data_IF_091232626891
#
_entry.id   IF_091232626891
#
_cell.length_a   1.000
_cell.length_b   1.000
_cell.length_c   1.000
_cell.angle_alpha   90.00
_cell.angle_beta   90.00
_cell.angle_gamma   90.00
#
_symmetry.space_group_name_H-M   'P 1'
#
loop_
_entity.id
_entity.type
_entity.pdbx_description
1 polymer ?
#
# COMPACT_ATOMS: atom_id res chain seq x y z
N UNK A 1 -12.47 11.33 -6.19
CA UNK A 1 -12.64 10.58 -7.16
C UNK A 1 -11.65 10.28 -8.39
N UNK A 2 -10.76 9.19 -8.13
CA UNK A 2 -9.86 8.89 -8.71
C UNK A 2 -10.52 8.19 -10.33
N UNK A 3 -10.25 9.40 -11.44
CA UNK A 3 -10.68 8.63 -12.88
C UNK A 3 -9.74 7.81 -13.22
N UNK A 4 -10.10 6.21 -13.19
CA UNK A 4 -8.78 5.47 -13.91
C UNK A 4 -8.31 5.63 -15.33
N UNK A 5 -7.35 6.11 -15.81
CA UNK A 5 -7.46 6.21 -17.41
C UNK A 5 -6.40 4.82 -17.88
N UNK A 6 -6.69 4.08 -18.85
CA UNK A 6 -6.49 2.52 -18.88
C UNK A 6 -5.52 3.29 -20.57
N UNK A 7 -4.50 2.76 -20.80
CA UNK A 7 -3.68 3.07 -22.41
C UNK A 7 -3.85 1.99 -22.60
N UNK A 8 -4.07 1.59 -24.44
CA UNK A 8 -3.34 0.03 -24.89
C UNK A 8 -2.03 0.80 -25.50
N UNK A 9 -0.47 0.37 -25.11
CA UNK A 9 0.37 0.70 -25.54
C UNK A 9 1.05 -0.80 -26.28
N UNK A 10 1.78 -0.89 -27.20
CA UNK A 10 2.64 -1.22 -27.94
C UNK A 10 3.64 -1.53 -27.84
N UNK A 11 4.20 -2.73 -26.72
CA UNK A 11 5.46 -2.89 -26.78
C UNK A 11 6.00 -3.71 -27.08
N UNK A 12 7.64 -4.02 -26.81
CA UNK A 12 8.53 -5.18 -27.26
C UNK A 12 8.56 -6.62 -26.27
N UNK A 13 7.70 -7.63 -26.09
CA UNK A 13 8.10 -8.55 -25.18
C UNK A 13 8.66 -9.56 -25.20
N UNK A 14 9.03 -10.72 -24.62
CA UNK A 14 9.92 -11.76 -24.58
C UNK A 14 8.84 -12.49 -25.58
N UNK A 15 9.29 -13.37 -26.65
CA UNK A 15 8.41 -14.59 -27.28
C UNK A 15 9.04 -15.56 -26.06
N UNK A 16 7.84 -16.22 -25.84
CA UNK A 16 7.78 -17.57 -25.32
C UNK A 16 7.11 -18.51 -25.92
N UNK A 17 8.14 -19.90 -25.92
CA UNK A 17 8.26 -20.70 -26.16
C UNK A 17 6.80 -21.42 -26.01
N UNK A 18 5.99 -21.19 -27.45
CA UNK A 18 4.64 -21.99 -26.73
C UNK A 18 3.34 -21.60 -27.68
N UNK A 19 2.59 -21.86 -28.65
CA UNK A 19 1.54 -21.11 -29.33
C UNK A 19 0.72 -21.54 -29.10
N UNK A 20 0.01 -21.41 -27.21
CA UNK A 20 -1.09 -21.53 -26.95
C UNK A 20 -1.40 -20.00 -26.27
N UNK A 21 -2.92 -19.72 -26.72
CA UNK A 21 -3.24 -18.77 -26.68
C UNK A 21 -3.14 -18.09 -25.08
N UNK A 22 -2.70 -16.43 -24.75
CA UNK A 22 -2.63 -15.84 -23.61
C UNK A 22 -3.79 -16.23 -22.33
N UNK A 23 -3.29 -17.12 -21.77
CA UNK A 23 -3.90 -17.30 -20.41
C UNK A 23 -4.48 -15.54 -20.29
N UNK A 24 -5.66 -14.94 -20.03
CA UNK A 24 -6.17 -13.62 -19.39
C UNK A 24 -5.31 -12.84 -18.54
N UNK A 25 -4.40 -13.56 -17.68
CA UNK A 25 -4.13 -13.42 -16.35
C UNK A 25 -2.57 -13.31 -16.48
N UNK A 26 -1.82 -13.92 -17.46
CA UNK A 26 -0.40 -13.73 -17.34
C UNK A 26 0.61 -12.18 -18.09
N UNK A 27 1.16 -11.63 -17.08
CA UNK A 27 1.63 -10.52 -17.21
C UNK A 27 2.70 -10.88 -18.46
N UNK A 28 3.01 -10.01 -19.47
CA UNK A 28 3.98 -9.89 -20.49
C UNK A 28 5.01 -9.22 -19.59
N UNK A 29 6.19 -10.04 -20.17
CA UNK A 29 7.73 -9.73 -19.96
C UNK A 29 8.05 -8.34 -20.91
N UNK A 30 9.16 -7.52 -20.56
CA UNK A 30 10.09 -6.82 -21.27
C UNK A 30 10.88 -7.60 -22.39
N UNK A 31 11.11 -7.52 -23.68
CA UNK A 31 12.64 -8.34 -23.78
C UNK A 31 13.62 -7.42 -23.40
N UNK A 32 14.82 -8.31 -23.32
CA UNK A 32 16.15 -7.70 -23.14
C UNK A 32 16.55 -7.14 -24.20
N UNK A 33 17.30 -6.27 -24.66
CA UNK A 33 17.94 -5.17 -25.90
C UNK A 33 18.70 -6.32 -26.45
N UNK A 34 17.96 -6.38 -28.23
CA UNK A 34 18.70 -7.75 -28.57
C UNK A 34 18.66 -9.37 -28.67
N UNK A 35 17.37 -9.27 -27.84
CA UNK A 35 16.51 -10.47 -27.88
C UNK A 35 15.74 -10.37 -28.93
N UNK A 36 15.19 -11.69 -29.55
CA UNK A 36 13.85 -11.68 -30.58
C UNK A 36 12.58 -11.28 -29.57
N UNK A 37 11.95 -10.48 -30.22
CA UNK A 37 10.73 -9.72 -29.23
C UNK A 37 10.11 -9.76 -30.19
N UNK A 38 8.26 -10.04 -29.72
CA UNK A 38 7.09 -9.99 -29.88
C UNK A 38 6.77 -8.65 -29.85
N UNK A 39 5.92 -7.61 -31.22
CA UNK A 39 5.42 -6.53 -30.56
C UNK A 39 3.72 -6.99 -30.05
N UNK A 40 3.55 -6.23 -29.16
CA UNK A 40 2.01 -6.66 -28.11
C UNK A 40 1.78 -5.46 -27.60
N UNK A 41 0.13 -5.33 -27.90
CA UNK A 41 -0.58 -4.11 -27.62
C UNK A 41 -0.87 -4.86 -25.70
N UNK A 42 -0.79 -3.83 -25.03
CA UNK A 42 -0.77 -3.98 -23.49
C UNK A 42 -2.02 -3.12 -23.02
N UNK A 43 -3.02 -2.93 -22.07
CA UNK A 43 -3.94 -2.26 -21.32
C UNK A 43 -2.70 -2.06 -20.10
N UNK A 44 -2.35 -0.74 -20.01
CA UNK A 44 -1.10 0.04 -19.03
C UNK A 44 -1.96 1.03 -18.22
N UNK A 45 -2.05 0.93 -17.13
CA UNK A 45 -2.82 2.42 -16.18
C UNK A 45 -1.66 3.75 -16.96
N UNK A 46 -2.34 5.09 -16.75
CA UNK A 46 -1.54 5.96 -16.94
C UNK A 46 -0.19 6.28 -15.93
N UNK A 47 -0.76 6.05 -14.84
CA UNK A 47 0.35 5.76 -13.33
C UNK A 47 1.97 4.98 -14.28
N UNK A 48 2.11 4.22 -15.24
CA UNK A 48 2.80 3.71 -15.82
C UNK A 48 3.73 4.12 -16.81
N UNK A 49 3.38 5.51 -16.99
CA UNK A 49 3.65 6.20 -17.99
C UNK A 49 5.01 7.21 -17.67
N UNK A 50 5.83 6.96 -18.25
CA UNK A 50 7.26 7.41 -17.27
C UNK A 50 7.64 9.20 -18.76
N UNK A 51 7.48 8.89 -19.71
CA UNK A 51 7.76 10.04 -20.30
C UNK A 51 6.71 10.15 -21.45
N UNK A 52 6.93 11.10 -22.44
CA UNK A 52 6.41 11.20 -23.71
C UNK A 52 7.25 11.75 -24.59
N UNK A 53 7.39 11.29 -25.75
CA UNK A 53 8.07 11.51 -26.75
C UNK A 53 7.68 12.93 -27.74
N UNK A 54 7.99 13.46 -28.14
CA UNK A 54 7.61 14.53 -29.36
C UNK A 54 7.71 13.97 -30.60
N UNK A 55 8.24 12.78 -30.90
CA UNK A 55 8.07 11.91 -32.16
C UNK A 55 6.64 10.88 -32.09
N UNK A 56 6.07 11.25 -33.52
CA UNK A 56 5.06 9.92 -33.49
C UNK A 56 5.08 9.17 -34.64
N UNK A 57 4.56 7.97 -34.76
CA UNK A 57 5.02 7.20 -35.63
C UNK A 57 3.30 7.21 -35.87
N UNK A 58 3.47 6.52 -37.46
CA UNK A 58 2.03 6.30 -37.89
C UNK A 58 1.76 4.95 -37.42
N UNK A 59 0.29 4.74 -37.09
CA UNK A 59 -0.06 3.79 -36.75
C UNK A 59 -1.43 3.29 -37.82
N UNK A 60 -1.60 1.96 -38.31
CA UNK A 60 -2.45 1.76 -39.37
C UNK A 60 -3.86 1.10 -37.69
N UNK A 61 -4.70 1.68 -38.63
CA UNK A 61 -5.92 1.79 -38.20
C UNK A 61 -6.51 0.20 -37.51
N UNK A 62 -5.66 -0.91 -37.89
CA UNK A 62 -6.25 -1.79 -37.05
C UNK A 62 -4.85 -2.86 -36.77
N UNK A 63 -4.47 -2.85 -35.74
CA UNK A 63 -3.22 -3.32 -35.01
C UNK A 63 -3.40 -5.10 -34.26
N UNK A 64 -4.64 -5.62 -34.64
CA UNK A 64 -4.70 -7.08 -34.04
C UNK A 64 -3.86 -7.92 -34.80
N UNK A 65 -3.63 -7.37 -36.23
CA UNK A 65 -2.60 -8.53 -36.88
C UNK A 65 -1.33 -8.44 -36.23
N UNK A 66 -1.04 -9.39 -36.37
CA UNK A 66 0.79 -9.76 -36.40
C UNK A 66 1.73 -8.57 -37.29
N UNK A 67 1.38 -8.95 -38.21
CA UNK A 67 2.09 -8.18 -39.82
C UNK A 67 1.80 -6.42 -39.41
N UNK A 68 0.95 -5.90 -38.47
CA UNK A 68 0.75 -4.51 -38.96
C UNK A 68 1.43 -4.12 -37.25
N UNK A 69 0.94 -4.87 -36.28
CA UNK A 69 2.28 -4.92 -35.06
C UNK A 69 3.67 -4.93 -35.48
N UNK A 70 4.07 -5.66 -36.16
CA UNK A 70 5.68 -5.90 -36.60
C UNK A 70 5.95 -4.29 -37.09
N UNK A 71 5.48 -3.99 -37.89
CA UNK A 71 5.33 -3.04 -38.93
C UNK A 71 6.02 -1.62 -38.31
N UNK A 72 4.87 -1.40 -36.76
CA UNK A 72 4.97 -0.22 -36.23
C UNK A 72 6.24 -0.69 -35.47
N UNK A 73 6.77 -1.66 -34.80
CA UNK A 73 7.51 -2.13 -34.57
C UNK A 73 8.81 -2.04 -35.08
N UNK A 74 8.65 -1.56 -36.34
CA UNK A 74 10.38 -1.90 -37.43
C UNK A 74 10.25 -0.08 -37.47
N UNK A 75 9.37 0.35 -37.51
CA UNK A 75 9.17 2.10 -37.68
C UNK A 75 9.62 2.57 -36.12
N UNK A 76 9.20 1.74 -35.22
CA UNK A 76 10.01 2.34 -33.92
C UNK A 76 11.44 2.33 -33.80
N UNK A 77 11.58 1.06 -34.19
CA UNK A 77 13.23 0.70 -34.46
C UNK A 77 13.89 1.68 -35.08
N UNK A 78 13.42 1.93 -36.68
CA UNK A 78 13.88 3.17 -37.38
C UNK A 78 13.82 4.38 -36.24
N UNK A 79 13.07 5.20 -35.93
CA UNK A 79 13.31 5.98 -34.99
C UNK A 79 14.21 6.09 -33.89
N UNK A 80 14.38 5.04 -33.22
CA UNK A 80 15.31 4.66 -31.84
C UNK A 80 16.88 4.52 -32.88
N UNK A 81 16.72 3.96 -33.94
CA UNK A 81 18.28 3.98 -34.76
C UNK A 81 18.84 5.17 -35.30
N UNK A 82 17.61 5.73 -35.32
CA UNK A 82 18.24 7.43 -35.99
C UNK A 82 18.47 8.61 -34.96
N UNK A 83 18.12 8.08 -33.23
CA UNK A 83 18.23 9.00 -32.18
C UNK A 83 19.08 8.11 -31.42
N UNK A 84 20.55 7.63 -31.30
CA UNK A 84 20.97 7.22 -30.74
C UNK A 84 21.52 7.69 -29.01
N UNK A 85 21.12 8.96 -28.99
CA UNK A 85 21.36 9.52 -28.01
C UNK A 85 20.09 9.92 -26.78
N UNK A 86 18.86 9.07 -27.49
CA UNK A 86 17.91 9.37 -27.23
C UNK A 86 16.91 9.97 -28.18
N UNK A 87 15.02 9.50 -27.98
CA UNK A 87 14.48 10.32 -28.43
C UNK A 87 13.90 11.45 -28.24
N UNK A 88 13.61 12.82 -28.26
CA UNK A 88 13.49 13.69 -28.02
C UNK A 88 12.12 13.88 -27.23
N UNK A 89 12.12 14.02 -26.19
CA UNK A 89 10.94 14.21 -24.92
C UNK A 89 9.97 15.74 -24.97
N UNK A 90 8.81 15.41 -24.72
CA UNK A 90 8.10 16.91 -24.94
C UNK A 90 8.56 17.43 -23.43
N UNK A 91 8.61 18.55 -23.33
CA UNK A 91 8.87 19.36 -22.25
C UNK A 91 7.79 19.71 -21.05
N UNK A 92 7.45 19.46 -20.00
CA UNK A 92 6.57 19.02 -19.48
C UNK A 92 5.85 20.76 -18.95
N UNK A 93 6.69 22.10 -19.07
CA UNK A 93 6.41 23.32 -19.20
C UNK A 93 6.22 23.82 -20.52
N UNK A 94 7.05 23.93 -21.37
CA UNK A 94 6.89 24.46 -22.79
C UNK A 94 5.64 23.50 -23.67
N UNK A 95 5.96 22.31 -23.93
CA UNK A 95 5.02 21.22 -24.57
C UNK A 95 3.73 21.12 -23.84
N UNK A 96 3.66 20.80 -22.88
CA UNK A 96 2.59 19.94 -22.01
C UNK A 96 1.73 21.39 -20.84
N UNK A 97 2.51 22.45 -21.26
CA UNK A 97 1.90 23.64 -20.46
C UNK A 97 1.39 23.64 -19.21
N UNK A 98 2.12 22.82 -18.45
CA UNK A 98 1.51 22.60 -16.65
C UNK A 98 2.49 23.81 -16.15
N UNK A 99 1.32 24.69 -15.60
CA UNK A 99 1.42 25.70 -14.82
C UNK A 99 1.54 25.89 -13.58
N UNK A 100 1.34 24.52 -13.05
CA UNK A 100 1.43 24.54 -11.16
C UNK A 100 2.15 24.83 -10.56
N UNK A 101 2.23 25.54 -9.84
CA UNK A 101 3.29 26.34 -8.80
C UNK A 101 3.64 25.19 -8.16
N UNK A 102 3.42 24.36 -7.36
CA UNK A 102 4.11 23.41 -6.75
C UNK A 102 5.12 22.56 -7.87
N UNK A 103 4.53 22.04 -8.98
CA UNK A 103 5.41 21.41 -10.04
C UNK A 103 6.49 22.20 -10.24
N UNK A 104 6.38 23.72 -10.65
CA UNK A 104 7.45 24.40 -11.41
C UNK A 104 8.48 24.63 -9.85
N UNK A 105 7.93 24.33 -9.06
CA UNK A 105 9.37 24.47 -8.10
C UNK A 105 10.04 23.13 -7.72
N UNK A 106 9.32 21.97 -8.29
CA UNK A 106 10.43 20.86 -7.89
C UNK A 106 11.07 20.70 -9.14
N UNK A 107 10.82 21.09 -10.48
CA UNK A 107 10.98 21.34 -11.82
C UNK A 107 12.95 21.83 -11.65
N UNK A 108 12.80 23.29 -10.82
CA UNK A 108 13.73 24.34 -10.54
C UNK A 108 14.71 23.57 -9.38
N UNK A 109 14.17 22.66 -8.81
CA UNK A 109 14.47 22.22 -7.42
C UNK A 109 15.60 20.74 -8.33
N UNK A 110 15.18 20.34 -8.83
CA UNK A 110 15.64 18.95 -9.98
C UNK A 110 17.00 19.99 -10.56
N UNK A 111 16.64 20.86 -11.45
CA UNK A 111 18.00 21.26 -11.91
C UNK A 111 19.07 22.23 -10.95
N UNK A 112 18.39 22.78 -9.75
CA UNK A 112 19.74 22.28 -8.93
C UNK A 112 20.54 22.15 -8.26
N UNK A 113 19.33 20.74 -8.04
CA UNK A 113 20.68 19.49 -8.07
C UNK A 113 21.11 18.63 -8.93
N UNK A 114 21.06 19.10 -9.79
CA UNK A 114 21.61 18.46 -10.93
C UNK A 114 22.97 19.17 -11.05
N UNK A 115 22.32 20.75 -11.17
CA UNK A 115 23.62 21.48 -11.16
C UNK A 115 24.68 21.07 -9.78
N UNK A 116 24.28 21.03 -8.40
CA UNK A 116 25.16 20.39 -7.70
C UNK A 116 25.93 19.26 -7.88
N UNK A 117 24.98 18.07 -8.09
CA UNK A 117 25.79 17.15 -8.66
C UNK A 117 27.06 17.29 -9.70
N UNK A 118 26.83 17.82 -10.90
CA UNK A 118 27.67 18.18 -11.94
C UNK A 118 29.14 18.74 -11.50
N UNK A 119 28.92 20.00 -10.34
CA UNK A 119 29.78 20.36 -9.52
C UNK A 119 30.49 19.72 -8.75
N UNK A 120 30.08 18.29 -8.45
CA UNK A 120 30.55 17.75 -7.24
C UNK A 120 31.80 17.38 -7.33
N UNK A 121 32.84 17.46 -6.71
CA UNK A 121 34.25 16.47 -6.79
C UNK A 121 34.78 15.36 -7.60
N UNK A 122 33.45 14.55 -6.27
CA UNK A 122 33.46 12.96 -6.63
C UNK A 122 32.60 13.08 -8.35
N UNK A 123 32.17 13.71 -8.87
CA UNK A 123 31.78 12.98 -10.16
C UNK A 123 33.11 13.38 -11.47
N UNK A 124 34.05 13.69 -10.69
CA UNK A 124 35.57 13.71 -11.51
C UNK A 124 36.57 12.78 -11.01
N UNK A 125 36.08 11.77 -9.94
CA UNK A 125 37.04 10.77 -9.66
C UNK A 125 37.09 9.93 -10.30
N UNK A 126 38.02 9.14 -10.93
CA UNK A 126 37.33 7.42 -11.57
C UNK A 126 37.78 6.37 -10.20
N UNK A 127 37.63 6.53 -9.35
CA UNK A 127 37.26 5.53 -8.61
C UNK A 127 35.54 5.76 -7.44
N UNK A 128 35.13 6.66 -8.48
CA UNK A 128 34.18 6.85 -7.91
C UNK A 128 33.00 5.74 -7.47
N UNK A 129 32.87 4.85 -8.90
CA UNK A 129 31.99 3.53 -8.51
C UNK A 129 32.56 2.36 -7.27
N UNK A 130 33.88 2.38 -7.09
CA UNK A 130 34.10 1.98 -5.98
C UNK A 130 34.00 2.58 -4.68
N UNK A 131 34.42 3.65 -4.60
CA UNK A 131 33.45 4.57 -3.57
C UNK A 131 32.07 4.13 -3.26
N UNK A 132 31.87 4.40 -4.18
CA UNK A 132 29.69 4.56 -3.95
C UNK A 132 29.72 2.91 -3.79
N UNK A 133 30.17 1.92 -4.02
CA UNK A 133 29.69 0.46 -3.72
C UNK A 133 30.20 0.78 -2.46
N UNK A 134 31.15 0.90 -1.56
CA UNK A 134 31.86 1.08 -0.09
C UNK A 134 30.54 1.60 0.71
N UNK A 135 30.22 3.06 0.14
CA UNK A 135 29.49 3.54 1.17
C UNK A 135 28.08 3.04 1.16
N UNK A 136 27.48 2.32 -0.21
CA UNK A 136 26.03 1.15 -0.09
C UNK A 136 26.14 0.58 0.54
N UNK A 137 27.61 -0.42 0.54
CA UNK A 137 27.36 -1.35 1.79
C UNK A 137 27.63 -0.37 3.32
N UNK A 138 28.01 0.49 3.96
CA UNK A 138 28.40 0.80 4.85
C UNK A 138 26.67 1.53 5.44
N UNK A 139 26.25 2.02 4.21
CA UNK A 139 24.85 2.42 4.83
C UNK A 139 23.98 1.27 5.10
N UNK A 140 23.55 0.23 4.10
CA UNK A 140 23.34 -0.69 4.43
C UNK A 140 23.72 -1.57 5.94
N UNK A 141 24.94 -1.51 6.60
CA UNK A 141 25.48 -1.74 7.90
C UNK A 141 24.64 -0.95 9.05
N UNK A 142 25.14 0.52 8.43
CA UNK A 142 24.37 1.30 9.35
C UNK A 142 22.67 0.96 10.02
N UNK A 143 21.75 0.93 8.74
CA UNK A 143 20.56 0.65 8.88
C UNK A 143 20.52 -0.37 9.12
N UNK A 144 21.03 -1.55 9.45
CA UNK A 144 21.23 -2.42 10.10
C UNK A 144 21.35 -2.54 11.63
N UNK A 145 22.65 -2.04 11.96
CA UNK A 145 23.00 -1.55 13.12
C UNK A 145 21.47 -0.36 13.93
N UNK A 146 21.03 0.50 13.57
CA UNK A 146 19.82 0.90 13.53
C UNK A 146 18.43 0.75 14.26
N UNK A 147 18.54 -0.82 13.00
CA UNK A 147 17.25 -1.72 13.07
C UNK A 147 17.41 -2.24 14.70
N UNK A 148 18.55 -2.86 14.58
CA UNK A 148 18.96 -4.07 15.90
C UNK A 148 19.00 -2.80 17.47
N UNK A 149 19.85 -1.75 17.01
CA UNK A 149 19.57 -0.57 18.22
C UNK A 149 18.11 -0.98 18.54
N UNK A 150 17.06 -0.38 17.65
CA UNK A 150 15.47 -0.48 17.64
C UNK A 150 15.05 -1.69 18.29
N UNK A 151 15.35 -2.79 17.34
CA UNK A 151 14.69 -3.81 18.59
C UNK A 151 15.76 -4.60 19.69
N UNK A 152 16.41 -4.01 20.16
CA UNK A 152 16.78 -4.12 21.20
C UNK A 152 16.40 -3.34 22.52
N UNK A 153 15.77 -1.99 21.81
CA UNK A 153 15.14 -1.07 22.73
C UNK A 153 13.89 -1.63 22.54
N UNK A 154 13.24 -2.43 22.11
CA UNK A 154 11.52 -2.94 21.93
C UNK A 154 12.06 -3.74 22.53
N UNK A 155 12.85 -4.61 22.73
CA UNK A 155 12.78 -6.05 23.52
C UNK A 155 13.48 -6.17 25.51
N UNK A 156 13.50 -4.36 25.67
CA UNK A 156 14.07 -4.11 26.70
C UNK A 156 12.13 -4.19 27.58
N UNK A 157 11.58 -4.92 26.54
CA UNK A 157 9.74 -5.49 27.17
C UNK A 157 9.45 -5.42 28.42
N UNK A 158 10.41 -5.28 29.59
CA UNK A 158 9.98 -4.90 30.66
C UNK A 158 9.38 -3.51 30.70
N UNK A 159 9.76 -2.37 30.06
CA UNK A 159 9.57 -0.93 30.16
C UNK A 159 7.84 -0.77 29.25
N UNK A 160 7.62 -1.57 28.11
CA UNK A 160 6.61 -1.89 27.85
C UNK A 160 5.65 -2.48 28.21
N UNK A 161 5.58 -3.46 28.78
CA UNK A 161 5.00 -4.06 29.65
C UNK A 161 4.56 -3.23 30.87
N UNK A 162 5.45 -2.50 31.24
CA UNK A 162 4.91 -1.74 32.51
C UNK A 162 4.06 -0.66 32.14
N UNK A 163 4.64 -0.65 31.24
CA UNK A 163 3.54 0.89 30.68
C UNK A 163 2.58 0.77 30.25
N UNK A 164 2.20 -0.53 29.78
CA UNK A 164 0.87 -1.37 28.87
C UNK A 164 -0.08 -1.47 30.25
N UNK A 165 0.44 -2.04 31.34
CA UNK A 165 -0.17 -2.55 33.03
C UNK A 165 -0.68 -1.23 33.48
N UNK A 166 0.65 -0.33 33.36
CA UNK A 166 -0.47 0.89 33.96
C UNK A 166 -1.27 1.73 33.04
N UNK A 167 -1.41 1.62 32.09
CA UNK A 167 -2.50 1.91 31.36
C UNK A 167 -3.56 1.33 31.50
N UNK A 168 -3.45 -0.20 31.21
CA UNK A 168 -4.96 -0.90 31.57
C UNK A 168 -5.42 -0.57 33.10
N UNK A 169 -4.30 -0.51 33.88
CA UNK A 169 -4.82 -0.47 35.51
C UNK A 169 -5.54 0.49 35.31
N UNK A 170 -5.24 1.88 35.18
CA UNK A 170 -5.74 2.63 35.04
C UNK A 170 -7.59 2.95 34.48
N UNK A 171 -7.35 2.36 33.37
CA UNK A 171 -8.91 1.94 32.45
C UNK A 171 -9.75 1.42 33.97
N UNK A 172 -8.94 0.35 34.26
CA UNK A 172 -9.67 -0.62 35.01
C UNK A 172 -10.11 0.02 36.14
N UNK A 173 -9.48 1.06 36.93
CA UNK A 173 -9.94 2.35 38.16
C UNK A 173 -10.87 2.56 37.68
N UNK A 174 -10.98 3.30 36.46
CA UNK A 174 -11.85 5.03 36.38
C UNK A 174 -13.28 4.53 35.47
N UNK A 175 -13.10 2.83 35.31
CA UNK A 175 -14.53 1.95 35.22
C UNK A 175 -15.11 1.12 36.36
N UNK A 176 -14.45 1.55 37.71
CA UNK A 176 -14.99 0.91 38.40
C UNK A 176 -14.81 -0.57 39.20
N UNK A 177 -13.81 -1.56 38.01
CA UNK A 177 -13.58 -2.51 38.25
C UNK A 177 -12.39 -3.35 39.22
N UNK A 178 -12.02 -1.76 39.72
CA UNK A 178 -10.57 -1.38 40.26
C UNK A 178 -10.80 -0.12 41.13
N UNK A 179 -10.37 -0.30 42.66
CA UNK A 179 -10.50 0.74 43.81
C UNK A 179 -8.94 1.55 43.52
N UNK A 180 -9.16 2.81 43.70
CA UNK A 180 -7.62 3.45 44.06
C UNK A 180 -6.30 2.45 44.53
N UNK A 181 -6.49 1.69 45.26
CA UNK A 181 -5.74 0.60 46.22
C UNK A 181 -5.31 -0.01 45.33
N UNK A 182 -5.80 -0.62 44.19
CA UNK A 182 -6.18 -1.40 43.48
C UNK A 182 -6.12 -2.97 44.02
N UNK A 183 -7.67 -3.09 44.79
CA UNK A 183 -8.21 -3.86 45.44
C UNK A 183 -9.26 -3.72 44.22
N UNK A 184 -9.49 -4.92 44.11
CA UNK A 184 -10.78 -5.41 42.73
C UNK A 184 -12.36 -5.55 43.60
N UNK A 185 -12.90 -4.69 42.97
CA UNK A 185 -14.34 -4.20 43.27
C UNK A 185 -15.17 -5.48 42.82
N UNK A 186 -16.57 -5.00 42.86
CA UNK A 186 -17.31 -6.20 42.63
C UNK A 186 -17.60 -6.08 41.26
N UNK A 187 -17.49 -5.25 40.26
CA UNK A 187 -17.66 -5.26 38.68
C UNK A 187 -16.55 -5.53 38.33
N UNK A 188 -14.80 -5.70 38.97
CA UNK A 188 -13.71 -6.59 38.75
C UNK A 188 -14.30 -8.30 39.29
N UNK A 189 -14.66 -8.28 40.29
CA UNK A 189 -15.06 -9.48 40.25
C UNK A 189 -16.35 -10.52 39.43
N UNK A 190 -17.34 -9.82 39.09
CA UNK A 190 -17.88 -10.27 37.70
C UNK A 190 -17.26 -10.43 36.70
N UNK A 191 -16.52 -9.68 36.05
CA UNK A 191 -15.75 -9.61 34.91
C UNK A 191 -14.70 -10.79 35.41
N UNK A 192 -14.11 -10.78 36.06
CA UNK A 192 -12.91 -12.05 36.64
C UNK A 192 -14.05 -13.91 35.79
N UNK A 193 -15.35 -13.59 36.29
CA UNK A 193 -15.91 -14.98 35.84
C UNK A 193 -16.39 -15.02 34.49
N UNK A 194 -15.76 -14.04 33.84
CA UNK A 194 -16.23 -13.85 31.89
C UNK A 194 -14.55 -14.64 31.36
N UNK A 195 -14.70 -15.31 30.37
CA UNK A 195 -13.64 -16.17 29.92
C UNK A 195 -14.25 -16.11 28.29
N UNK A 196 -15.04 -16.07 28.08
CA UNK A 196 -15.23 -16.50 26.60
C UNK A 196 -15.46 -15.04 25.39
N UNK A 197 -15.23 -14.32 25.93
CA UNK A 197 -15.89 -12.94 25.67
C UNK A 197 -15.37 -11.83 26.09
N UNK A 198 -15.61 -10.62 25.73
CA UNK A 198 -14.84 -9.50 26.37
C UNK A 198 -15.29 -8.72 27.79
N UNK A 199 -14.12 -9.06 28.79
CA UNK A 199 -15.08 -9.69 29.90
C UNK A 199 -15.75 -8.43 30.30
N UNK A 200 -14.74 -6.99 30.44
CA UNK A 200 -15.10 -5.80 30.56
C UNK A 200 -16.41 -4.88 30.40
N UNK A 201 -17.04 -5.26 29.38
CA UNK A 201 -18.61 -4.99 28.19
C UNK A 201 -19.62 -5.84 28.87
N UNK A 202 -19.31 -7.29 29.20
CA UNK A 202 -20.73 -8.32 29.23
C UNK A 202 -20.44 -7.78 31.33
N UNK A 203 -19.70 -7.48 31.67
CA UNK A 203 -19.55 -7.01 33.48
C UNK A 203 -20.00 -5.48 33.57
N UNK A 204 -20.08 -4.70 32.15
CA UNK A 204 -20.82 -3.77 32.42
C UNK A 204 -22.39 -3.33 31.70
N UNK A 205 -22.36 -4.50 30.99
CA UNK A 205 -23.91 -4.99 30.34
C UNK A 205 -24.78 -5.59 31.41
N UNK A 206 -24.28 -6.15 32.53
CA UNK A 206 -24.71 -7.04 33.29
C UNK A 206 -25.22 -5.91 34.60
N UNK A 207 -24.33 -5.37 35.54
CA UNK A 207 -24.40 -4.41 35.94
C UNK A 207 -25.00 -3.16 36.12
N UNK A 208 -25.42 -2.71 34.90
CA UNK A 208 -26.09 -1.81 34.24
C UNK A 208 -27.58 -2.16 34.41
N UNK A 209 -27.83 -3.60 34.39
CA UNK A 209 -29.49 -3.96 34.28
C UNK A 209 -29.89 -4.09 33.22
N UNK A 210 -28.93 -4.18 31.84
CA UNK A 210 -29.38 -3.87 30.23
C UNK A 210 -30.57 -5.35 30.48
N UNK A 211 -29.77 -6.18 31.21
CA UNK A 211 -30.27 -7.80 30.39
C UNK A 211 -31.71 -8.29 31.16
N UNK A 212 -31.98 -7.33 32.04
CA UNK A 212 -33.48 -7.73 33.08
C UNK A 212 -35.21 -7.76 32.41
N UNK A 213 -34.61 -6.49 31.33
CA UNK A 213 -35.76 -6.47 30.52
C UNK A 213 -36.17 -7.32 29.19
N UNK A 214 -35.07 -8.04 29.20
CA UNK A 214 -34.78 -8.67 27.97
C UNK A 214 -35.25 -10.00 27.92
N UNK A 215 -36.21 -10.79 27.03
CA UNK A 215 -36.13 -12.06 27.07
C UNK A 215 -35.00 -12.80 26.96
N UNK A 216 -35.46 -14.51 27.01
CA UNK A 216 -33.98 -15.57 26.69
C UNK A 216 -33.42 -15.54 25.75
N UNK A 217 -34.06 -15.12 24.63
CA UNK A 217 -33.86 -15.57 22.76
C UNK A 217 -33.00 -13.73 23.00
N UNK A 218 -33.74 -12.78 23.25
CA UNK A 218 -32.71 -11.58 22.88
C UNK A 218 -31.97 -11.64 23.77
N UNK A 219 -31.23 -11.86 25.10
CA UNK A 219 -30.28 -11.96 25.55
C UNK A 219 -29.06 -12.90 25.09
N UNK A 220 -29.35 -14.33 24.81
CA UNK A 220 -28.49 -15.10 23.72
C UNK A 220 -28.32 -14.53 22.49
N UNK A 221 -28.87 -13.59 21.64
CA UNK A 221 -29.10 -13.34 20.21
C UNK A 221 -27.72 -11.96 20.76
N UNK A 222 -27.78 -11.48 21.58
CA UNK A 222 -27.02 -10.19 21.88
C UNK A 222 -25.93 -10.61 22.12
N UNK A 223 -25.53 -11.64 23.49
CA UNK A 223 -24.44 -12.08 23.82
C UNK A 223 -23.19 -12.67 22.66
N UNK A 224 -24.71 -13.19 21.46
CA UNK A 224 -23.69 -14.13 20.05
C UNK A 224 -22.92 -12.85 19.49
N UNK A 225 -23.13 -11.84 19.59
CA UNK A 225 -22.35 -11.32 18.92
C UNK A 225 -20.68 -10.59 20.08
N UNK A 226 -20.95 -11.21 21.01
CA UNK A 226 -19.28 -10.96 21.55
C UNK A 226 -18.35 -12.08 21.21
N UNK A 227 -19.32 -13.26 21.08
CA UNK A 227 -18.50 -14.63 21.05
C UNK A 227 -18.01 -14.71 19.66
N UNK A 228 -18.98 -14.80 18.17
CA UNK A 228 -18.64 -15.15 17.15
C UNK A 228 -17.44 -13.68 16.70
N UNK A 229 -16.46 -14.22 15.86
CA UNK A 229 -15.33 -13.62 15.52
C UNK A 229 -15.21 -13.69 14.02
N UNK A 230 -16.24 -14.49 13.13
CA UNK A 230 -15.81 -15.10 11.72
C UNK A 230 -16.54 -13.62 11.28
N UNK A 231 -15.95 -13.39 9.92
CA UNK A 231 -16.72 -12.04 9.02
C UNK A 231 -17.64 -12.69 8.32
N UNK A 232 -19.22 -12.36 8.06
CA UNK A 232 -19.82 -12.93 7.20
C UNK A 232 -20.08 -11.87 6.70
N UNK A 233 -20.17 -12.47 5.22
CA UNK A 233 -21.31 -10.90 4.08
C UNK A 233 -22.68 -11.29 4.05
N UNK A 234 -23.06 -11.56 4.58
CA UNK A 234 -24.67 -11.70 5.22
C UNK A 234 -25.00 -10.47 5.42
N UNK A 235 -26.13 -9.81 4.68
CA UNK A 235 -26.69 -8.15 5.04
C UNK A 235 -28.28 -8.68 5.61
N UNK A 236 -28.02 -9.12 6.93
CA UNK A 236 -29.67 -9.40 7.79
C UNK A 236 -30.30 -8.10 8.18
N UNK A 237 -31.26 -7.78 7.83
CA UNK A 237 -32.19 -6.90 8.55
C UNK A 237 -32.44 -7.02 9.95
N UNK A 238 -32.59 -6.68 10.49
CA UNK A 238 -32.17 -6.73 12.27
C UNK A 238 -34.27 -5.89 12.50
N UNK A 239 -34.77 -6.86 13.46
CA UNK A 239 -36.52 -6.55 13.90
C UNK A 239 -35.85 -5.52 14.94
N UNK A 240 -36.64 -4.81 15.37
CA UNK A 240 -36.32 -2.96 16.51
C UNK A 240 -36.12 -4.09 17.78
N UNK A 241 -36.86 -5.03 18.15
CA UNK A 241 -36.71 -5.74 19.48
C UNK A 241 -35.43 -6.50 19.04
N UNK A 242 -34.52 -6.58 18.55
CA UNK A 242 -32.97 -6.91 18.60
C UNK A 242 -32.46 -5.40 18.08
N UNK A 243 -32.31 -5.11 17.24
CA UNK A 243 -32.29 -3.53 17.23
C UNK A 243 -31.94 -3.06 18.47
N UNK A 244 -32.78 -2.70 19.21
CA UNK A 244 -32.28 -1.32 20.20
C UNK A 244 -31.93 -2.16 21.26
N UNK A 245 -31.48 -3.23 21.85
CA UNK A 245 -30.51 -3.67 22.66
C UNK A 245 -29.24 -4.08 22.30
N UNK A 246 -29.13 -4.14 20.96
CA UNK A 246 -27.64 -4.44 19.94
C UNK A 246 -26.80 -2.85 19.83
N UNK A 247 -27.90 -1.71 20.11
CA UNK A 247 -27.85 -0.17 19.91
C UNK A 247 -26.94 0.39 21.04
N UNK A 248 -27.59 0.07 22.19
CA UNK A 248 -27.59 0.25 23.88
C UNK A 248 -26.20 -0.48 23.82
N UNK A 249 -25.72 -1.55 23.44
CA UNK A 249 -24.91 -2.43 23.52
C UNK A 249 -23.56 -1.45 22.64
N UNK A 250 -23.80 -0.41 21.79
CA UNK A 250 -22.57 -0.18 20.54
C UNK A 250 -22.57 1.40 21.52
N UNK A 251 -23.26 2.11 22.57
CA UNK A 251 -23.36 3.36 23.02
C UNK A 251 -22.10 3.16 24.11
#
# INVERSE_FOLDING_TARGET
TDTLYILDVLLACKIRPGGRKRKAMEVPLPAETGQKSEMVVIPVELKCVTAFSAVRVYVPKDIRTLENRTSVGKAIREVTKRFPDGVPLLDPVEDLKIKDKSFLKLVRRIESLESRLKSHKMTKTPDLDVQYDLYEKWLALDKKIKSKSVEISDCMEDAKLKSTLKGMTRVLRRLGHATADNVVALKGRVACEISSCDELVVAEIILSNMLNDLSAEQVVALLSCLIFRERTDDHVKLKEELNKPLRQMRE
#
